data_IF_460193024729
#
_entry.id   IF_460193024729
#
_cell.length_a   1.000
_cell.length_b   1.000
_cell.length_c   1.000
_cell.angle_alpha   90.00
_cell.angle_beta   90.00
_cell.angle_gamma   90.00
#
_symmetry.space_group_name_H-M   'P 1'
#
loop_
_entity.id
_entity.type
_entity.pdbx_description
1 polymer ?
#
# COMPACT_ATOMS: atom_id res chain seq x y z
N UNK A 1 71.62 47.13 -49.64
CA UNK A 1 70.50 47.38 -50.70
C UNK A 1 69.11 46.63 -49.27
N UNK A 2 68.11 47.46 -48.80
CA UNK A 2 67.26 46.56 -47.40
C UNK A 2 66.41 46.07 -48.51
N UNK A 3 65.60 44.80 -47.88
CA UNK A 3 64.59 44.18 -48.13
C UNK A 3 62.94 45.05 -47.76
N UNK A 4 63.32 46.31 -47.47
CA UNK A 4 62.53 46.58 -46.43
C UNK A 4 61.68 48.04 -47.79
N UNK A 5 62.19 47.92 -48.77
CA UNK A 5 61.55 48.94 -49.99
C UNK A 5 60.03 48.06 -51.31
N UNK A 6 60.56 46.99 -50.78
CA UNK A 6 60.03 45.83 -52.04
C UNK A 6 58.30 45.68 -51.45
N UNK A 7 57.80 46.32 -50.29
CA UNK A 7 56.37 45.50 -49.92
C UNK A 7 55.15 47.00 -49.59
N UNK A 8 56.29 48.28 -50.29
CA UNK A 8 55.12 49.35 -50.17
C UNK A 8 54.46 49.68 -51.66
N UNK A 9 54.78 48.86 -52.29
CA UNK A 9 53.88 49.26 -54.19
C UNK A 9 52.71 48.07 -54.18
N UNK A 10 52.17 47.33 -53.72
CA UNK A 10 51.09 46.30 -53.77
C UNK A 10 50.06 46.48 -52.87
N UNK A 11 49.80 47.32 -51.88
CA UNK A 11 48.52 48.01 -51.32
C UNK A 11 47.81 48.98 -52.15
N UNK A 12 46.82 48.37 -53.02
CA UNK A 12 46.06 49.66 -54.43
C UNK A 12 45.42 49.86 -53.03
N UNK A 13 44.64 51.02 -53.60
CA UNK A 13 43.94 51.84 -52.66
C UNK A 13 42.64 51.32 -52.72
N UNK A 14 42.42 50.35 -51.27
CA UNK A 14 41.04 49.56 -51.33
C UNK A 14 39.85 50.92 -51.11
N UNK A 15 38.97 51.13 -52.21
CA UNK A 15 38.24 52.39 -51.82
C UNK A 15 37.54 52.23 -50.64
N UNK A 16 37.58 53.14 -49.53
CA UNK A 16 36.89 53.33 -48.79
C UNK A 16 35.38 52.68 -48.70
N UNK A 17 34.35 52.56 -49.47
CA UNK A 17 33.11 52.03 -49.85
C UNK A 17 33.72 50.68 -50.07
N UNK A 18 34.31 49.86 -50.37
CA UNK A 18 34.31 48.40 -50.33
C UNK A 18 34.41 48.12 -49.14
N UNK A 19 35.59 48.29 -47.57
CA UNK A 19 35.69 48.39 -46.37
C UNK A 19 34.29 48.26 -45.63
N UNK A 20 33.52 49.85 -46.01
CA UNK A 20 32.15 49.54 -45.49
C UNK A 20 31.09 49.12 -45.98
N UNK A 21 31.25 48.39 -47.62
CA UNK A 21 30.64 47.21 -48.02
C UNK A 21 30.69 45.66 -47.56
N UNK A 22 31.79 45.21 -47.27
CA UNK A 22 32.42 44.23 -46.35
C UNK A 22 31.88 44.24 -45.34
N UNK A 23 32.11 45.45 -44.52
CA UNK A 23 31.63 45.94 -42.68
C UNK A 23 30.18 45.15 -43.26
N UNK A 24 29.45 46.12 -43.65
CA UNK A 24 27.51 45.79 -43.70
C UNK A 24 27.80 44.80 -44.60
N UNK A 25 28.05 44.46 -44.98
CA UNK A 25 27.40 42.29 -45.75
C UNK A 25 27.97 41.35 -44.93
N UNK A 26 29.12 42.05 -44.08
CA UNK A 26 29.09 40.65 -42.82
C UNK A 26 28.44 41.41 -41.07
N UNK A 27 27.93 42.27 -40.87
CA UNK A 27 27.12 42.94 -40.33
C UNK A 27 25.60 42.44 -40.75
N UNK A 28 25.11 42.27 -42.20
CA UNK A 28 24.02 41.84 -42.15
C UNK A 28 24.31 40.26 -42.07
N UNK A 29 24.91 39.37 -43.02
CA UNK A 29 24.98 38.24 -42.50
C UNK A 29 24.95 37.51 -40.90
N UNK A 30 25.41 38.10 -39.80
CA UNK A 30 25.58 37.84 -38.78
C UNK A 30 24.37 38.68 -38.10
N UNK A 31 23.65 39.62 -38.53
CA UNK A 31 22.03 39.66 -38.11
C UNK A 31 21.43 38.83 -38.64
N UNK A 32 20.92 38.51 -39.82
CA UNK A 32 20.20 37.58 -39.75
C UNK A 32 20.88 35.72 -39.79
N UNK A 33 21.60 35.53 -39.66
CA UNK A 33 22.22 34.77 -38.87
C UNK A 33 21.62 34.39 -37.52
N UNK A 34 21.18 35.29 -36.91
CA UNK A 34 21.20 34.70 -35.47
C UNK A 34 20.16 35.61 -35.32
N UNK A 35 18.84 35.80 -36.53
CA UNK A 35 17.58 36.25 -35.86
C UNK A 35 16.41 34.54 -36.67
N UNK A 36 15.81 33.56 -35.43
CA UNK A 36 15.12 33.15 -36.16
C UNK A 36 13.91 33.43 -37.16
N UNK A 37 13.83 32.72 -37.94
CA UNK A 37 13.22 32.96 -39.63
C UNK A 37 11.76 33.39 -38.80
N UNK A 38 10.86 34.30 -39.65
CA UNK A 38 9.22 34.45 -39.84
C UNK A 38 8.84 32.77 -38.84
N UNK A 39 8.69 32.77 -38.24
CA UNK A 39 7.39 31.45 -37.87
C UNK A 39 7.90 30.85 -37.03
N UNK A 40 9.30 30.46 -36.72
CA UNK A 40 10.18 29.75 -35.76
C UNK A 40 10.03 29.88 -34.46
N UNK A 41 10.01 29.03 -33.92
CA UNK A 41 9.78 29.18 -32.12
C UNK A 41 10.67 27.80 -31.51
N UNK A 42 10.85 27.74 -30.19
CA UNK A 42 11.77 26.90 -30.06
C UNK A 42 10.91 26.11 -28.96
N UNK A 43 11.08 24.57 -28.97
CA UNK A 43 10.23 23.49 -28.41
C UNK A 43 11.25 22.78 -27.66
N UNK A 44 10.92 21.93 -26.26
CA UNK A 44 11.75 20.84 -25.69
C UNK A 44 10.88 19.81 -25.44
N UNK A 45 11.75 18.76 -25.36
CA UNK A 45 10.95 17.07 -25.01
C UNK A 45 10.66 17.49 -23.88
N UNK A 46 8.75 17.30 -23.91
CA UNK A 46 8.23 17.23 -21.82
C UNK A 46 8.63 16.61 -21.19
N UNK A 47 9.12 17.02 -20.50
CA UNK A 47 10.14 16.51 -19.17
C UNK A 47 9.45 16.25 -17.39
N UNK A 48 8.50 15.04 -17.08
CA UNK A 48 7.62 15.51 -15.79
C UNK A 48 8.82 14.99 -14.99
N UNK A 49 8.99 15.40 -13.97
CA UNK A 49 9.58 15.20 -12.88
C UNK A 49 9.14 14.43 -11.81
N UNK A 50 9.05 13.15 -11.64
CA UNK A 50 8.06 12.41 -10.26
C UNK A 50 9.41 12.77 -9.21
N UNK A 51 9.09 13.29 -8.02
CA UNK A 51 10.17 12.84 -7.06
C UNK A 51 9.50 11.73 -6.02
N UNK A 52 10.20 10.85 -5.78
CA UNK A 52 10.25 10.00 -5.02
C UNK A 52 10.97 10.46 -3.19
N UNK A 53 9.48 10.23 -2.43
CA UNK A 53 10.23 10.04 -1.06
C UNK A 53 9.47 9.41 -0.11
N UNK A 54 10.12 8.99 1.18
CA UNK A 54 9.51 8.34 2.27
C UNK A 54 7.63 9.04 2.86
N UNK A 55 7.00 8.18 3.15
CA UNK A 55 5.53 8.38 3.60
C UNK A 55 5.60 9.26 5.23
N UNK A 56 6.94 8.24 5.77
CA UNK A 56 7.09 8.29 7.17
C UNK A 56 8.41 8.67 7.08
N UNK A 57 8.80 9.06 8.25
CA UNK A 57 10.05 9.44 8.87
C UNK A 57 10.76 8.58 8.70
N UNK A 58 12.05 8.30 8.68
CA UNK A 58 13.22 7.49 9.11
C UNK A 58 14.42 7.86 8.62
N UNK A 59 15.95 6.69 9.01
CA UNK A 59 16.99 7.06 8.20
C UNK A 59 17.10 6.66 6.93
N UNK A 60 17.57 6.73 5.97
CA UNK A 60 18.07 6.65 4.64
C UNK A 60 19.18 5.47 4.98
N UNK A 61 18.85 4.39 4.60
CA UNK A 61 19.75 2.98 4.95
C UNK A 61 20.73 2.77 3.31
N UNK A 62 20.41 2.70 2.27
CA UNK A 62 20.92 2.76 1.47
C UNK A 62 19.99 3.45 0.04
N UNK A 63 20.52 3.79 -1.19
CA UNK A 63 19.91 4.23 -2.68
C UNK A 63 20.70 2.91 -3.42
N UNK A 64 19.78 2.31 -3.99
CA UNK A 64 20.20 1.32 -5.05
C UNK A 64 20.31 1.64 -6.66
N UNK A 65 20.48 3.02 -6.82
CA UNK A 65 19.98 3.32 -7.90
C UNK A 65 21.29 4.41 -7.84
N UNK A 66 21.71 4.95 -9.58
CA UNK A 66 22.53 5.50 -9.77
C UNK A 66 21.79 6.77 -10.75
N UNK A 67 22.62 7.45 -10.67
CA UNK A 67 22.07 8.71 -11.68
C UNK A 67 22.42 8.80 -12.96
N UNK A 68 21.36 9.03 -13.98
CA UNK A 68 21.34 8.31 -15.71
C UNK A 68 20.80 7.17 -15.19
N UNK A 69 20.67 6.14 -14.30
CA UNK A 69 20.06 4.50 -14.80
C UNK A 69 18.20 4.98 -14.89
N UNK A 70 18.61 4.23 -16.24
CA UNK A 70 16.59 3.64 -16.11
C UNK A 70 16.11 2.85 -15.17
N UNK A 71 14.81 3.19 -14.71
CA UNK A 71 14.62 2.54 -13.62
C UNK A 71 13.01 2.28 -14.27
N UNK A 72 12.13 0.85 -13.85
CA UNK A 72 11.02 0.52 -13.97
C UNK A 72 9.72 0.90 -13.30
N UNK A 73 8.82 1.45 -13.28
CA UNK A 73 7.69 1.51 -12.46
C UNK A 73 7.34 0.54 -11.60
N UNK A 74 7.44 0.31 -10.17
CA UNK A 74 7.66 -0.37 -9.16
C UNK A 74 8.99 -1.19 -8.84
N UNK A 75 10.08 -0.43 -9.06
CA UNK A 75 11.52 -0.95 -8.79
C UNK A 75 11.91 -0.59 -7.61
N UNK A 76 12.86 -0.83 -6.66
CA UNK A 76 13.43 -0.37 -5.90
C UNK A 76 14.29 0.51 -5.88
N UNK A 77 14.20 2.08 -5.35
CA UNK A 77 15.51 3.03 -5.68
C UNK A 77 16.09 3.14 -4.34
N UNK A 78 15.47 3.21 -2.96
CA UNK A 78 16.06 3.30 -2.08
C UNK A 78 15.36 2.86 -0.69
N UNK A 79 16.17 2.43 0.36
CA UNK A 79 15.87 1.97 1.56
C UNK A 79 16.35 2.18 2.86
N UNK A 80 14.66 2.72 3.73
CA UNK A 80 14.88 3.51 4.71
C UNK A 80 15.76 1.88 5.81
N UNK A 81 15.92 2.52 7.12
CA UNK A 81 16.63 1.38 8.10
C UNK A 81 14.71 1.02 8.62
N UNK A 82 14.76 -0.32 8.71
CA UNK A 82 13.78 -1.11 8.93
C UNK A 82 13.89 -1.36 10.49
N UNK A 83 15.13 -1.73 10.90
CA UNK A 83 15.80 -2.25 12.28
C UNK A 83 14.38 -1.65 13.56
N UNK A 84 14.11 -0.60 13.46
CA UNK A 84 12.88 -0.17 14.58
C UNK A 84 12.04 -1.09 14.56
N UNK A 85 11.42 -1.03 13.22
CA UNK A 85 9.99 -1.29 13.02
C UNK A 85 9.85 -2.82 13.26
N UNK A 86 10.81 -3.91 12.83
CA UNK A 86 11.31 -5.04 12.82
C UNK A 86 11.47 -5.60 14.23
N UNK A 87 11.50 -4.84 15.01
CA UNK A 87 11.52 -4.93 16.61
C UNK A 87 10.73 -4.49 17.63
N UNK A 88 9.94 -4.37 16.55
CA UNK A 88 8.64 -4.02 17.09
C UNK A 88 7.61 -5.43 16.81
N UNK A 89 7.67 -5.11 15.48
CA UNK A 89 7.22 -5.96 14.49
C UNK A 89 7.28 -7.78 15.63
N UNK A 90 8.46 -8.21 15.98
CA UNK A 90 8.85 -9.27 16.57
C UNK A 90 8.14 -9.21 18.41
N UNK A 91 8.15 -8.06 18.82
CA UNK A 91 7.54 -7.81 20.00
C UNK A 91 5.60 -8.39 19.84
N UNK A 92 4.91 -7.52 18.95
CA UNK A 92 3.50 -7.38 18.29
C UNK A 92 3.73 -9.27 18.37
N UNK A 93 4.85 -9.63 17.27
CA UNK A 93 4.22 -11.23 17.06
C UNK A 93 4.54 -11.78 18.35
N UNK A 94 5.28 -12.13 19.79
CA UNK A 94 4.88 -12.41 20.80
C UNK A 94 3.94 -12.27 21.22
N UNK A 95 3.25 -10.86 21.53
CA UNK A 95 2.04 -10.62 22.37
C UNK A 95 1.01 -11.32 21.53
N UNK A 96 0.85 -11.73 19.89
CA UNK A 96 -0.03 -11.74 19.19
C UNK A 96 0.29 -13.68 19.88
N UNK A 97 1.22 -14.66 19.87
CA UNK A 97 1.09 -15.49 20.45
C UNK A 97 0.91 -15.89 21.61
N UNK A 98 1.03 -15.16 22.49
CA UNK A 98 0.37 -15.29 24.02
C UNK A 98 -0.95 -15.47 23.97
N UNK A 99 -1.24 -14.05 23.27
CA UNK A 99 -3.08 -14.06 23.66
C UNK A 99 -3.91 -15.09 22.87
N UNK A 100 -3.31 -15.43 21.60
CA UNK A 100 -3.66 -16.81 21.20
C UNK A 100 -3.19 -18.22 22.13
N UNK A 101 -2.42 -18.41 22.95
CA UNK A 101 -2.38 -19.35 24.01
C UNK A 101 -3.03 -19.07 25.26
N UNK A 102 -3.57 -18.18 25.31
CA UNK A 102 -4.42 -17.66 26.39
C UNK A 102 -6.01 -17.89 25.86
N UNK A 103 -6.50 -17.69 24.83
CA UNK A 103 -7.67 -18.03 24.22
C UNK A 103 -7.56 -19.39 24.21
N UNK A 104 -6.90 -20.27 23.74
CA UNK A 104 -6.81 -21.66 23.34
C UNK A 104 -7.11 -22.73 24.71
N UNK A 105 -6.15 -21.56 26.02
CA UNK A 105 -6.13 -22.47 27.31
C UNK A 105 -7.37 -22.44 28.12
N UNK A 106 -7.99 -20.65 27.96
CA UNK A 106 -9.56 -20.91 28.32
C UNK A 106 -10.54 -21.89 28.04
N UNK A 107 -10.25 -21.66 26.42
CA UNK A 107 -11.31 -23.04 25.60
C UNK A 107 -11.00 -23.94 26.45
N UNK A 108 -10.19 -24.64 26.22
CA UNK A 108 -9.48 -26.19 27.36
C UNK A 108 -9.99 -26.01 28.29
N UNK A 109 -10.22 -24.88 29.01
CA UNK A 109 -10.98 -25.35 30.58
C UNK A 109 -12.49 -25.38 30.89
N UNK A 110 -12.91 -24.36 29.17
CA UNK A 110 -14.15 -24.62 29.44
C UNK A 110 -14.47 -25.96 28.91
N UNK A 111 -14.03 -26.78 28.28
CA UNK A 111 -14.16 -28.20 27.41
C UNK A 111 -13.97 -29.46 29.05
N UNK A 112 -12.81 -28.91 29.44
CA UNK A 112 -12.76 -29.72 30.87
C UNK A 112 -14.00 -29.43 31.89
N UNK A 113 -14.16 -28.47 32.28
CA UNK A 113 -15.53 -27.75 32.86
C UNK A 113 -16.79 -28.77 32.42
N UNK A 114 -16.98 -28.35 30.85
CA UNK A 114 -18.57 -29.36 30.82
C UNK A 114 -18.12 -30.75 30.75
N UNK A 115 -17.03 -31.63 30.25
CA UNK A 115 -16.45 -32.77 30.46
C UNK A 115 -17.02 -33.18 32.00
N UNK A 116 -16.26 -32.32 33.11
CA UNK A 116 -16.59 -33.27 34.24
C UNK A 116 -18.03 -33.11 35.03
N UNK A 117 -18.57 -32.06 34.68
CA UNK A 117 -19.84 -32.07 34.85
C UNK A 117 -20.90 -32.83 34.12
N UNK A 118 -20.38 -33.31 32.27
CA UNK A 118 -21.37 -34.74 31.84
C UNK A 118 -20.75 -36.06 32.54
N UNK A 119 -19.81 -35.80 33.22
CA UNK A 119 -19.24 -37.40 34.17
C UNK A 119 -19.88 -36.89 35.43
N UNK A 120 -19.96 -36.04 35.86
CA UNK A 120 -20.94 -36.02 37.18
C UNK A 120 -22.48 -36.66 37.23
N UNK A 121 -22.80 -36.12 36.13
CA UNK A 121 -24.66 -36.62 36.14
C UNK A 121 -24.72 -37.76 35.33
N UNK A 122 -23.93 -38.44 34.40
CA UNK A 122 -23.82 -39.79 34.35
C UNK A 122 -23.54 -40.34 35.72
N UNK A 123 -22.78 -40.00 36.78
CA UNK A 123 -22.71 -41.02 38.02
C UNK A 123 -24.00 -40.66 38.47
N UNK A 124 -24.65 -39.36 38.93
CA UNK A 124 -25.63 -39.30 39.18
C UNK A 124 -26.84 -39.78 39.05
N UNK A 125 -26.85 -40.05 37.62
CA UNK A 125 -28.21 -40.87 36.89
C UNK A 125 -27.90 -42.10 37.70
N UNK A 126 -27.07 -42.60 37.06
CA UNK A 126 -26.61 -44.24 37.96
C UNK A 126 -26.64 -44.64 38.93
N UNK A 127 -26.74 -43.69 39.98
CA UNK A 127 -26.93 -43.83 41.57
C UNK A 127 -28.26 -44.00 41.46
N UNK A 128 -28.82 -42.79 40.88
CA UNK A 128 -30.42 -42.70 40.96
C UNK A 128 -31.36 -44.46 40.60
N UNK A 129 -30.75 -44.88 39.31
CA UNK A 129 -31.40 -46.48 38.77
C UNK A 129 -30.71 -47.68 40.06
N UNK A 130 -29.29 -47.44 40.38
CA UNK A 130 -29.57 -48.54 41.75
C UNK A 130 -29.96 -48.10 42.56
N UNK A 131 -30.96 -46.93 43.35
CA UNK A 131 -31.53 -46.99 44.15
C UNK A 131 -32.91 -47.40 43.87
N UNK A 132 -33.85 -47.14 42.51
CA UNK A 132 -34.60 -47.50 41.95
C UNK A 132 -34.65 -49.22 41.98
N UNK A 133 -33.76 -49.63 41.69
CA UNK A 133 -33.30 -51.26 41.62
C UNK A 133 -33.81 -51.61 43.11
N UNK A 134 -32.93 -50.99 44.10
CA UNK A 134 -32.81 -51.62 45.52
C UNK A 134 -34.31 -51.26 46.04
N UNK A 135 -34.69 -50.27 45.34
CA UNK A 135 -36.84 -49.79 46.24
C UNK A 135 -37.36 -51.06 45.87
N UNK A 136 -37.01 -51.55 44.59
CA UNK A 136 -38.07 -52.60 43.81
C UNK A 136 -37.37 -53.69 44.88
N UNK A 137 -36.61 -54.33 45.03
CA UNK A 137 -36.21 -55.65 45.67
C UNK A 137 -36.96 -55.31 47.01
N UNK A 138 -36.81 -54.47 47.88
CA UNK A 138 -37.43 -54.40 49.00
C UNK A 138 -38.94 -54.89 49.13
N UNK A 139 -39.60 -53.60 48.20
CA UNK A 139 -40.47 -53.54 47.77
C UNK A 139 -41.19 -54.91 47.51
N UNK A 140 -40.37 -56.02 47.02
CA UNK A 140 -41.19 -57.42 46.57
C UNK A 140 -40.70 -58.12 47.88
N UNK A 141 -39.74 -57.88 48.70
CA UNK A 141 -39.47 -58.21 49.56
C UNK A 141 -40.82 -57.87 51.23
N UNK A 142 -41.51 -56.48 51.08
CA UNK A 142 -42.27 -56.06 51.87
C UNK A 142 -43.75 -57.03 51.45
N UNK A 143 -44.31 -57.04 50.38
CA UNK A 143 -44.97 -58.24 49.37
C UNK A 143 -45.16 -59.18 49.89
N UNK A 144 -44.28 -59.92 50.19
CA UNK A 144 -43.76 -61.15 50.24
C UNK A 144 -44.12 -61.66 51.10
N UNK A 145 -43.03 -60.49 52.50
CA UNK A 145 -43.36 -60.73 53.91
C UNK A 145 -44.94 -60.14 54.50
N UNK A 146 -45.97 -59.97 54.00
CA UNK A 146 -46.92 -59.07 53.94
C UNK A 146 -48.12 -60.69 54.06
N UNK A 147 -47.40 -60.96 52.68
CA UNK A 147 -48.32 -62.70 52.24
C UNK A 147 -48.35 -63.51 53.57
N UNK A 148 -46.99 -63.66 53.52
CA UNK A 148 -46.81 -64.97 54.79
C UNK A 148 -47.08 -64.29 56.14
N UNK A 149 -47.50 -63.01 56.31
CA UNK A 149 -47.89 -62.77 57.49
C UNK A 149 -49.36 -62.86 57.82
N UNK A 150 -50.12 -62.67 56.41
CA UNK A 150 -51.59 -62.76 56.34
C UNK A 150 -51.76 -64.75 56.62
N UNK A 151 -50.81 -65.27 56.56
CA UNK A 151 -50.78 -66.63 56.53
C UNK A 151 -50.52 -67.15 58.08
N UNK A 152 -49.73 -66.32 59.19
CA UNK A 152 -49.61 -66.68 60.35
C UNK A 152 -47.97 -66.98 60.05
N UNK A 153 -47.42 -67.15 59.35
CA UNK A 153 -45.86 -67.54 58.71
C UNK A 153 -44.53 -66.94 59.36
N UNK A 154 -45.15 -65.40 59.66
CA UNK A 154 -43.55 -64.52 59.81
C UNK A 154 -44.67 -63.72 61.16
N UNK A 155 -43.37 -62.62 61.51
CA UNK A 155 -43.66 -61.98 63.21
C UNK A 155 -43.73 -60.77 62.06
N UNK A 156 -44.80 -59.55 63.09
CA UNK A 156 -45.11 -58.56 62.79
C UNK A 156 -43.66 -57.60 62.43
N UNK A 157 -42.81 -57.67 63.60
CA UNK A 157 -41.78 -56.98 63.42
C UNK A 157 -41.00 -57.27 62.19
N UNK A 158 -41.11 -58.58 61.61
CA UNK A 158 -39.82 -58.25 60.22
C UNK A 158 -40.63 -57.61 58.94
N UNK A 159 -41.87 -57.11 58.97
CA UNK A 159 -42.78 -56.94 58.13
C UNK A 159 -42.23 -55.09 58.20
N UNK A 160 -42.50 -54.82 59.73
CA UNK A 160 -42.65 -53.07 60.14
C UNK A 160 -40.97 -53.01 59.90
N UNK A 161 -39.78 -53.94 59.95
CA UNK A 161 -38.59 -53.61 59.29
C UNK A 161 -38.32 -53.27 58.16
N UNK A 162 -38.87 -54.46 57.41
CA UNK A 162 -38.96 -54.44 55.47
C UNK A 162 -39.65 -52.84 55.37
N UNK A 163 -40.68 -52.57 55.61
CA UNK A 163 -41.61 -51.30 55.79
C UNK A 163 -40.29 -50.12 55.79
N UNK A 164 -39.96 -49.96 56.76
CA UNK A 164 -39.36 -49.10 57.38
C UNK A 164 -37.94 -48.58 56.54
N UNK A 165 -37.07 -49.79 56.29
CA UNK A 165 -36.66 -50.00 54.94
C UNK A 165 -36.88 -49.56 53.70
N UNK A 166 -38.07 -49.98 53.23
CA UNK A 166 -38.63 -49.37 52.01
C UNK A 166 -38.96 -47.51 52.09
N UNK A 167 -39.49 -47.39 53.37
CA UNK A 167 -39.98 -45.85 53.17
C UNK A 167 -38.78 -45.33 53.28
N UNK A 168 -37.76 -45.59 54.03
CA UNK A 168 -36.00 -44.33 53.74
C UNK A 168 -35.77 -44.93 52.77
N UNK A 169 -35.81 -45.93 51.90
CA UNK A 169 -35.10 -45.66 50.64
C UNK A 169 -35.71 -44.98 49.65
N UNK A 170 -37.27 -45.27 49.65
CA UNK A 170 -38.33 -44.34 49.21
C UNK A 170 -38.31 -42.71 49.66
N UNK A 171 -38.16 -42.63 50.32
CA UNK A 171 -37.31 -41.11 50.85
C UNK A 171 -36.14 -40.01 50.35
N UNK A 172 -34.79 -41.12 50.79
CA UNK A 172 -33.33 -40.75 49.81
C UNK A 172 -34.13 -40.56 48.31
N UNK A 173 -35.04 -41.79 47.85
CA UNK A 173 -34.77 -41.92 45.92
C UNK A 173 -35.38 -40.17 45.95
N UNK A 174 -36.65 -40.03 46.74
CA UNK A 174 -37.76 -38.68 45.96
C UNK A 174 -36.64 -37.45 46.41
N UNK A 175 -35.52 -37.09 47.24
CA UNK A 175 -34.77 -36.21 47.92
C UNK A 175 -34.30 -36.33 46.56
N UNK A 176 -33.18 -37.29 45.62
CA UNK A 176 -32.33 -37.21 44.81
C UNK A 176 -32.55 -36.52 43.52
N UNK A 177 -34.24 -37.27 42.96
CA UNK A 177 -34.20 -37.04 41.62
C UNK A 177 -34.19 -35.07 41.40
N UNK A 178 -35.15 -34.48 42.65
CA UNK A 178 -34.86 -33.22 42.82
C UNK A 178 -33.59 -32.69 42.82
N UNK A 179 -32.81 -32.84 43.57
CA UNK A 179 -31.37 -32.36 43.44
C UNK A 179 -30.32 -32.81 42.20
N UNK A 180 -30.29 -33.78 41.66
CA UNK A 180 -30.34 -33.90 40.40
C UNK A 180 -30.75 -33.08 39.44
N UNK A 181 -31.63 -33.20 39.10
CA UNK A 181 -32.77 -32.13 38.56
C UNK A 181 -32.55 -30.80 38.41
N UNK A 182 -32.27 -30.25 39.43
CA UNK A 182 -31.79 -29.04 40.12
C UNK A 182 -30.32 -28.76 39.87
N UNK A 183 -29.17 -29.66 40.05
CA UNK A 183 -28.00 -30.03 40.07
C UNK A 183 -27.91 -30.14 38.37
N UNK A 184 -28.53 -30.53 37.77
CA UNK A 184 -28.71 -30.76 36.24
C UNK A 184 -28.76 -29.45 35.34
N UNK A 185 -29.75 -28.96 36.20
CA UNK A 185 -30.30 -27.30 35.54
C UNK A 185 -28.90 -26.17 36.46
N UNK A 186 -28.87 -26.34 37.21
CA UNK A 186 -27.32 -25.48 37.98
C UNK A 186 -26.29 -26.15 37.15
N UNK A 187 -25.97 -26.75 36.52
CA UNK A 187 -24.85 -27.41 35.12
C UNK A 187 -25.18 -27.09 33.98
N UNK A 188 -26.17 -26.53 33.83
CA UNK A 188 -26.40 -26.45 32.25
C UNK A 188 -26.50 -27.66 31.54
N UNK A 189 -26.93 -28.69 32.28
CA UNK A 189 -27.10 -30.13 31.58
C UNK A 189 -28.61 -30.26 31.39
N UNK A 190 -29.32 -29.72 30.99
CA UNK A 190 -30.39 -29.71 30.52
C UNK A 190 -30.50 -29.17 29.41
N UNK A 191 -30.63 -30.06 28.12
CA UNK A 191 -30.58 -29.36 26.94
C UNK A 191 -31.40 -28.44 26.43
N UNK A 192 -30.54 -26.91 27.22
CA UNK A 192 -30.56 -25.66 26.51
C UNK A 192 -30.91 -25.72 25.01
N UNK A 193 -31.48 -24.91 24.19
CA UNK A 193 -31.25 -24.41 23.45
C UNK A 193 -29.65 -24.20 22.64
N UNK A 194 -29.16 -25.04 21.66
CA UNK A 194 -27.81 -24.86 21.27
C UNK A 194 -27.30 -23.31 20.67
N UNK A 195 -28.49 -22.34 20.97
CA UNK A 195 -28.17 -20.72 20.52
C UNK A 195 -27.82 -20.52 21.71
N UNK A 196 -28.38 -20.81 22.77
CA UNK A 196 -27.96 -20.45 24.23
C UNK A 196 -26.55 -20.80 24.96
N UNK A 197 -26.09 -22.08 24.73
CA UNK A 197 -24.83 -22.69 24.94
C UNK A 197 -23.80 -21.60 24.01
N UNK A 198 -24.16 -21.55 22.86
CA UNK A 198 -23.27 -20.52 21.66
C UNK A 198 -22.93 -19.57 22.37
N UNK A 199 -23.86 -18.87 22.30
CA UNK A 199 -24.18 -17.21 22.74
C UNK A 199 -23.35 -16.77 24.36
N UNK A 200 -23.25 -17.79 25.35
CA UNK A 200 -22.38 -18.23 26.41
C UNK A 200 -20.83 -18.07 26.29
N UNK A 201 -20.93 -19.30 25.15
CA UNK A 201 -19.41 -19.62 25.13
C UNK A 201 -18.67 -18.32 24.04
N UNK A 202 -19.43 -17.68 23.47
CA UNK A 202 -19.06 -16.29 22.98
C UNK A 202 -19.39 -15.15 24.07
N UNK A 203 -19.93 -15.15 24.58
CA UNK A 203 -19.56 -14.10 25.66
C UNK A 203 -18.38 -14.10 26.62
N UNK A 204 -18.16 -15.45 26.84
CA UNK A 204 -16.98 -15.41 27.58
C UNK A 204 -15.61 -15.34 27.11
N UNK A 205 -15.76 -15.95 25.62
CA UNK A 205 -14.14 -16.35 24.46
C UNK A 205 -14.55 -14.77 24.11
N UNK A 206 -15.00 -13.91 23.83
CA UNK A 206 -15.26 -12.86 23.01
C UNK A 206 -14.13 -11.93 23.74
N UNK A 207 -13.76 -11.63 24.56
CA UNK A 207 -12.61 -10.26 25.02
C UNK A 207 -11.29 -11.09 24.81
N UNK A 208 -11.27 -12.29 25.09
CA UNK A 208 -9.72 -13.14 24.37
C UNK A 208 -9.79 -13.12 22.67
N UNK A 209 -10.97 -13.29 21.74
CA UNK A 209 -10.87 -13.57 20.60
C UNK A 209 -10.56 -11.63 20.22
N UNK A 210 -11.45 -10.61 20.95
CA UNK A 210 -10.62 -9.53 20.52
C UNK A 210 -9.55 -8.91 21.07
N UNK A 211 -8.85 -9.35 21.71
CA UNK A 211 -7.62 -9.51 21.90
C UNK A 211 -6.85 -9.58 21.35
N UNK A 212 -6.88 -11.15 20.49
CA UNK A 212 -6.23 -11.62 19.73
C UNK A 212 -6.38 -10.87 18.43
N UNK A 213 -7.53 -10.42 18.38
CA UNK A 213 -7.77 -9.44 16.61
C UNK A 213 -7.24 -8.00 16.94
N UNK A 214 -7.05 -7.72 18.05
CA UNK A 214 -6.14 -6.30 18.12
C UNK A 214 -4.96 -6.79 17.63
N UNK A 215 -4.35 -7.48 18.54
CA UNK A 215 -2.60 -8.20 17.70
C UNK A 215 -2.59 -8.11 16.96
N UNK A 216 -3.64 -8.74 15.88
CA UNK A 216 -3.37 -9.04 14.57
C UNK A 216 -3.30 -7.88 13.71
N UNK A 217 -4.54 -7.00 13.92
CA UNK A 217 -4.46 -5.64 13.27
C UNK A 217 -3.13 -4.61 13.16
N UNK A 218 -2.59 -4.66 14.55
CA UNK A 218 -1.35 -3.91 15.10
C UNK A 218 -0.64 -4.53 14.07
N UNK A 219 -0.14 -5.64 13.83
CA UNK A 219 0.22 -6.75 12.87
C UNK A 219 0.51 -6.60 11.47
N UNK A 220 -0.76 -6.39 11.23
CA UNK A 220 -0.92 -5.74 9.92
C UNK A 220 -0.37 -4.39 9.65
N UNK A 221 -1.17 -3.71 10.37
CA UNK A 221 -0.20 -1.75 10.45
C UNK A 221 1.49 -2.10 10.07
N UNK A 222 1.71 -2.70 11.10
CA UNK A 222 3.20 -2.90 11.17
C UNK A 222 3.84 -3.12 9.98
N UNK A 223 3.47 -4.45 9.42
CA UNK A 223 3.77 -4.71 7.80
C UNK A 223 3.64 -4.08 6.84
N UNK A 224 2.32 -3.07 7.20
CA UNK A 224 2.32 -2.04 6.00
C UNK A 224 3.21 -1.11 6.16
N UNK A 225 3.45 -0.29 7.29
CA UNK A 225 4.28 0.62 7.35
C UNK A 225 6.01 0.17 7.35
N UNK A 226 6.36 -0.98 7.32
CA UNK A 226 7.68 -1.48 6.86
C UNK A 226 7.66 -1.54 5.33
N UNK A 227 6.38 -1.91 4.66
CA UNK A 227 6.06 -1.73 3.17
C UNK A 227 6.74 -0.59 2.53
N UNK A 228 6.15 0.18 3.22
CA UNK A 228 6.37 1.98 2.85
C UNK A 228 7.85 2.52 3.00
N UNK A 229 8.49 1.65 3.89
CA UNK A 229 9.75 1.87 4.28
C UNK A 229 10.81 1.93 3.02
N UNK A 230 10.43 1.20 1.68
CA UNK A 230 11.05 0.73 1.04
C UNK A 230 10.62 2.01 -0.46
N UNK A 231 11.40 2.51 -0.83
CA UNK A 231 11.15 3.69 -2.08
C UNK A 231 11.09 2.58 -3.67
N UNK A 232 10.23 2.81 -4.27
CA UNK A 232 10.02 2.24 -5.21
C UNK A 232 9.31 3.18 -6.11
N UNK A 233 9.90 3.20 -7.74
CA UNK A 233 9.37 4.14 -8.37
C UNK A 233 8.23 3.93 -9.21
N UNK A 234 7.59 5.56 -9.12
CA UNK A 234 6.40 5.30 -9.27
C UNK A 234 6.00 4.84 -10.86
N UNK A 235 7.00 5.68 -11.87
CA UNK A 235 6.93 5.27 -12.97
C UNK A 235 8.32 4.71 -13.86
N UNK A 236 8.19 4.87 -15.03
CA UNK A 236 8.95 4.28 -16.03
C UNK A 236 10.21 5.86 -15.78
N UNK A 237 10.86 5.65 -16.14
CA UNK A 237 11.61 6.82 -16.45
C UNK A 237 13.43 6.35 -16.42
N UNK A 238 14.41 7.66 -16.01
CA UNK A 238 15.39 7.71 -15.33
C UNK A 238 15.98 8.87 -14.64
N UNK A 239 16.48 8.23 -13.50
CA UNK A 239 17.35 8.92 -12.69
C UNK A 239 17.60 10.51 -12.66
N UNK A 240 17.25 10.87 -12.22
CA UNK A 240 17.61 12.59 -12.95
C UNK A 240 18.13 12.96 -11.66
N UNK A 241 18.09 13.10 -10.43
CA UNK A 241 18.70 13.55 -9.00
C UNK A 241 18.71 12.65 -7.87
N UNK A 242 19.53 13.06 -7.38
CA UNK A 242 20.08 11.60 -6.28
C UNK A 242 20.32 12.68 -5.08
N UNK A 243 18.95 13.33 -4.40
CA UNK A 243 19.06 14.37 -3.25
C UNK A 243 19.27 14.20 -2.10
N UNK A 244 19.74 13.32 -1.65
CA UNK A 244 19.96 12.55 -0.12
C UNK A 244 20.54 11.08 -0.11
N UNK A 245 21.50 11.52 0.45
CA UNK A 245 22.70 10.21 1.68
C UNK A 245 22.38 8.67 2.18
N UNK A 246 23.11 8.08 1.59
CA UNK A 246 22.24 7.20 2.89
C UNK A 246 23.12 7.66 4.40
N UNK A 247 22.59 7.40 5.06
CA UNK A 247 22.81 8.39 6.64
C UNK A 247 22.10 9.00 7.03
N UNK A 248 20.95 9.95 6.43
CA UNK A 248 20.29 10.76 6.24
C UNK A 248 18.63 10.69 7.06
N UNK A 249 18.93 11.66 7.57
CA UNK A 249 17.32 11.38 8.29
C UNK A 249 16.38 12.40 7.59
N UNK A 250 15.48 11.69 7.62
CA UNK A 250 14.22 12.62 6.24
C UNK A 250 12.90 12.33 7.60
N UNK A 251 12.41 13.22 6.72
CA UNK A 251 11.15 13.65 7.18
C UNK A 251 9.90 13.02 6.12
N UNK A 252 8.78 12.45 6.77
CA UNK A 252 7.57 12.50 5.62
C UNK A 252 7.89 13.50 4.00
N UNK A 253 7.73 12.74 3.16
CA UNK A 253 7.54 14.07 1.90
C UNK A 253 8.53 14.40 1.63
N UNK A 254 9.95 14.07 1.83
CA UNK A 254 11.72 14.74 2.04
C UNK A 254 11.72 14.10 0.65
N UNK A 255 11.82 14.49 -0.06
CA UNK A 255 12.67 14.13 -1.97
C UNK A 255 14.18 13.76 -1.67
N UNK A 256 13.83 12.11 -2.42
CA UNK A 256 15.13 11.20 -2.17
C UNK A 256 16.14 11.32 -3.15
N UNK A 257 14.80 11.02 -4.28
CA UNK A 257 15.19 10.49 -5.71
C UNK A 257 14.00 11.89 -6.80
N UNK A 258 15.01 11.84 -7.65
CA UNK A 258 13.60 12.80 -8.85
C UNK A 258 14.27 11.53 -10.14
N UNK A 259 12.89 10.83 -10.43
CA UNK A 259 12.85 10.68 -12.04
C UNK A 259 11.85 11.41 -12.77
N UNK A 260 12.75 11.17 -13.90
CA UNK A 260 12.52 12.14 -15.14
C UNK A 260 11.95 11.23 -16.10
N UNK A 261 10.63 11.15 -16.66
CA UNK A 261 9.88 11.25 -17.73
C UNK A 261 9.81 11.89 -18.81
N UNK A 262 10.10 11.18 -19.83
CA UNK A 262 9.21 12.23 -21.09
C UNK A 262 8.73 11.18 -21.71
N UNK A 263 7.33 11.73 -22.77
CA UNK A 263 6.13 11.61 -23.75
C UNK A 263 6.71 11.25 -24.62
N UNK A 264 7.22 10.02 -25.26
CA UNK A 264 8.06 9.73 -26.54
C UNK A 264 7.58 10.24 -27.64
N UNK A 265 8.35 11.33 -28.32
CA UNK A 265 7.90 11.83 -29.68
C UNK A 265 6.82 13.46 -29.43
N UNK A 266 6.99 13.50 -28.06
CA UNK A 266 6.27 14.76 -27.51
C UNK A 266 7.38 15.90 -27.38
N UNK A 267 6.85 17.13 -28.63
CA UNK A 267 7.86 18.24 -27.95
C UNK A 267 6.53 19.89 -27.17
N UNK A 268 6.85 20.08 -26.55
CA UNK A 268 6.40 21.55 -26.08
C UNK A 268 7.51 22.91 -26.49
N UNK A 269 6.27 23.32 -27.26
CA UNK A 269 6.50 24.84 -27.51
C UNK A 269 5.76 25.84 -27.50
N UNK A 270 6.19 26.80 -27.37
CA UNK A 270 5.77 28.41 -27.40
C UNK A 270 5.63 29.04 -28.25
N UNK A 271 4.07 29.46 -29.06
CA UNK A 271 4.22 30.09 -29.86
C UNK A 271 3.74 31.40 -29.60
N UNK A 272 4.13 32.56 -29.86
CA UNK A 272 3.63 33.69 -30.05
C UNK A 272 2.36 34.24 -30.37
N UNK A 273 1.60 34.96 -29.48
CA UNK A 273 0.12 35.18 -30.27
C UNK A 273 -0.59 35.28 -31.68
N UNK A 274 0.79 36.28 -32.23
CA UNK A 274 0.77 36.51 -33.62
C UNK A 274 0.86 35.63 -34.73
N UNK A 275 1.48 34.39 -34.13
CA UNK A 275 1.54 33.36 -35.29
C UNK A 275 0.67 32.25 -34.91
N UNK A 276 0.22 31.91 -33.63
CA UNK A 276 -1.10 30.79 -32.96
C UNK A 276 -2.13 30.49 -34.36
N UNK A 277 -2.06 31.19 -35.18
CA UNK A 277 -3.36 30.82 -36.66
C UNK A 277 -2.75 29.85 -37.31
N UNK A 278 -1.07 30.01 -37.12
CA UNK A 278 -0.69 28.68 -38.30
C UNK A 278 -0.46 27.40 -37.53
N UNK A 279 -0.63 27.03 -35.96
CA UNK A 279 -0.47 26.27 -35.37
C UNK A 279 -1.75 25.88 -34.76
N UNK A 280 -2.78 25.65 -35.45
CA UNK A 280 -4.00 24.52 -34.79
C UNK A 280 -3.64 23.07 -35.02
N UNK A 281 -4.61 23.04 -34.29
CA UNK A 281 -4.72 21.59 -34.13
C UNK A 281 -4.96 20.71 -35.23
N UNK A 282 -3.68 19.41 -35.35
CA UNK A 282 -3.44 18.55 -36.58
C UNK A 282 -2.94 19.43 -37.66
N UNK A 283 -1.96 20.73 -37.49
CA UNK A 283 -1.60 21.44 -38.37
C UNK A 283 -0.17 20.45 -38.59
N UNK A 284 0.69 20.61 -39.86
CA UNK A 284 1.92 19.91 -39.89
C UNK A 284 3.13 20.72 -38.99
N UNK A 285 3.89 20.86 -38.93
CA UNK A 285 5.10 21.38 -38.63
C UNK A 285 6.25 20.85 -38.65
N UNK A 286 7.71 21.40 -39.21
CA UNK A 286 9.06 20.97 -39.38
C UNK A 286 9.86 21.09 -38.42
N UNK A 287 10.08 20.39 -37.35
CA UNK A 287 11.40 20.28 -36.41
C UNK A 287 12.57 19.97 -36.43
N UNK A 288 13.77 20.79 -35.96
CA UNK A 288 14.75 20.65 -36.07
C UNK A 288 15.87 20.51 -35.14
N UNK A 289 16.47 19.73 -34.78
CA UNK A 289 17.00 19.81 -33.39
C UNK A 289 17.95 20.93 -33.30
N UNK A 290 18.30 21.43 -32.11
CA UNK A 290 18.94 22.73 -32.28
C UNK A 290 20.69 22.00 -31.35
N UNK A 291 21.67 22.42 -31.98
CA UNK A 291 22.73 22.02 -32.31
C UNK A 291 23.64 20.59 -33.20
N UNK A 292 22.60 20.49 -33.90
CA UNK A 292 22.89 19.38 -35.05
C UNK A 292 22.29 19.31 -36.06
N UNK A 293 23.33 18.73 -37.21
CA UNK A 293 22.87 19.01 -38.61
C UNK A 293 22.02 17.71 -39.24
N UNK A 294 20.94 17.41 -38.73
CA UNK A 294 19.71 17.15 -38.88
C UNK A 294 19.56 17.35 -39.76
N UNK A 295 18.16 16.41 -40.86
CA UNK A 295 17.00 16.17 -41.64
C UNK A 295 15.96 17.09 -40.86
N UNK A 296 15.03 17.85 -40.91
CA UNK A 296 14.14 18.28 -40.50
C UNK A 296 13.12 17.20 -40.46
N UNK A 297 12.48 16.82 -38.81
CA UNK A 297 11.91 16.13 -38.77
C UNK A 297 10.42 16.37 -39.05
N UNK A 298 9.58 15.67 -39.73
CA UNK A 298 7.95 15.91 -39.66
C UNK A 298 7.00 15.90 -38.03
N UNK A 299 6.14 16.96 -37.94
CA UNK A 299 5.47 16.25 -36.56
C UNK A 299 3.95 16.84 -36.72
N UNK A 300 3.17 16.82 -36.14
CA UNK A 300 1.60 17.63 -36.04
C UNK A 300 1.60 17.98 -34.39
N UNK A 301 0.66 19.25 -34.85
CA UNK A 301 0.33 20.02 -33.54
C UNK A 301 -0.84 18.91 -32.91
N UNK A 302 -1.17 18.30 -31.75
CA UNK A 302 -1.65 17.25 -31.16
C UNK A 302 -2.41 18.14 -30.06
N UNK A 303 -1.89 19.19 -29.17
CA UNK A 303 -2.73 19.64 -28.45
C UNK A 303 -2.01 21.37 -28.36
N UNK A 304 -3.55 22.16 -28.44
CA UNK A 304 -3.19 23.96 -28.39
C UNK A 304 -3.62 24.06 -26.70
N UNK A 305 -2.82 25.09 -25.34
CA UNK A 305 -3.38 25.57 -24.85
C UNK A 305 -4.27 26.64 -25.03
N UNK A 306 -5.55 26.49 -24.61
CA UNK A 306 -6.21 27.70 -24.24
C UNK A 306 -5.60 28.82 -24.04
N UNK A 307 -5.03 29.24 -23.10
CA UNK A 307 -4.20 30.31 -22.32
C UNK A 307 -3.63 30.94 -23.04
N UNK A 308 -2.59 31.92 -22.60
CA UNK A 308 -1.74 32.34 -22.82
C UNK A 308 -0.59 32.54 -21.76
N UNK A 309 0.40 32.32 -21.68
CA UNK A 309 1.18 32.23 -20.46
C UNK A 309 2.71 32.58 -20.80
N UNK A 310 3.64 33.09 -19.50
CA UNK A 310 4.75 33.33 -20.01
C UNK A 310 5.73 32.55 -20.33
N UNK A 311 6.56 32.61 -21.69
CA UNK A 311 6.98 31.34 -22.01
C UNK A 311 8.21 31.21 -20.88
N UNK A 312 8.46 29.89 -20.42
CA UNK A 312 9.69 29.43 -19.73
C UNK A 312 11.08 30.05 -20.74
N UNK A 313 12.50 30.67 -19.73
CA UNK A 313 13.66 31.03 -20.16
C UNK A 313 14.16 30.68 -21.33
N UNK A 314 14.02 29.00 -20.89
CA UNK A 314 15.32 28.08 -21.84
C UNK A 314 14.38 28.44 -23.46
N UNK A 315 12.96 28.40 -23.62
CA UNK A 315 12.76 28.32 -24.89
C UNK A 315 12.48 29.65 -25.49
N UNK A 316 12.87 30.63 -24.75
CA UNK A 316 12.97 32.16 -25.12
C UNK A 316 13.86 31.93 -26.05
N UNK A 317 14.01 33.36 -27.27
CA UNK A 317 15.03 33.60 -28.42
C UNK A 317 16.25 34.38 -27.38
N UNK A 318 15.26 35.26 -26.37
CA UNK A 318 16.51 35.83 -26.09
C UNK A 318 16.16 36.14 -24.32
N UNK A 319 17.16 35.15 -23.60
CA UNK A 319 16.77 35.09 -22.01
C UNK A 319 16.16 35.97 -21.36
N UNK A 320 16.31 36.84 -21.48
CA UNK A 320 16.57 38.81 -20.77
C UNK A 320 15.39 39.31 -20.85
N UNK A 321 14.02 38.76 -22.06
CA UNK A 321 13.42 39.67 -22.46
C UNK A 321 12.57 38.75 -22.26
N UNK A 322 11.33 39.13 -21.60
CA UNK A 322 10.08 38.34 -20.75
C UNK A 322 9.15 38.51 -22.24
N UNK A 323 8.69 36.77 -22.62
CA UNK A 323 7.98 36.94 -24.09
C UNK A 323 6.47 35.95 -23.44
N UNK A 324 5.37 36.25 -24.14
CA UNK A 324 4.13 35.30 -23.92
C UNK A 324 4.18 34.74 -25.29
N UNK A 325 3.31 33.90 -24.51
CA UNK A 325 3.00 32.46 -26.18
C UNK A 325 2.07 31.70 -25.54
N UNK A 326 1.38 30.87 -26.29
CA UNK A 326 0.40 30.00 -26.28
C UNK A 326 1.32 28.63 -26.38
N UNK A 327 1.07 27.45 -25.53
CA UNK A 327 1.68 26.46 -24.99
C UNK A 327 1.11 25.79 -26.22
N UNK A 328 1.84 24.82 -26.63
CA UNK A 328 1.25 23.74 -27.67
C UNK A 328 2.45 22.36 -27.57
N UNK A 329 1.60 21.70 -28.22
CA UNK A 329 1.82 20.19 -27.86
C UNK A 329 2.45 19.53 -29.08
N UNK A 330 3.18 19.23 -29.86
CA UNK A 330 3.53 18.55 -31.24
C UNK A 330 4.48 17.44 -30.76
N UNK A 331 3.56 16.41 -31.72
CA UNK A 331 3.64 14.81 -32.22
C UNK A 331 4.86 14.94 -32.70
N UNK A 332 5.64 13.80 -33.17
CA UNK A 332 6.61 13.39 -34.07
C UNK A 332 5.75 12.39 -34.96
N UNK A 333 5.78 12.22 -36.22
CA UNK A 333 5.45 11.19 -37.08
C UNK A 333 6.31 9.82 -36.81
N UNK A 334 7.03 9.96 -36.69
CA UNK A 334 8.25 8.94 -36.89
C UNK A 334 9.16 9.10 -35.44
N UNK A 335 8.96 7.89 -34.73
CA UNK A 335 9.54 7.46 -33.57
C UNK A 335 11.07 7.58 -33.44
N UNK A 336 11.47 9.00 -32.82
CA UNK A 336 12.65 9.50 -32.73
C UNK A 336 13.40 8.99 -31.85
N UNK A 337 14.23 8.45 -31.11
CA UNK A 337 15.09 8.80 -29.25
C UNK A 337 15.63 9.88 -29.01
N UNK A 338 14.44 10.41 -28.16
CA UNK A 338 14.85 11.89 -27.67
C UNK A 338 15.12 11.61 -26.39
N UNK A 339 16.02 12.71 -25.92
CA UNK A 339 16.40 12.50 -24.32
C UNK A 339 15.51 14.09 -23.82
N UNK A 340 15.13 14.11 -22.80
CA UNK A 340 14.29 14.95 -21.85
C UNK A 340 15.26 16.16 -21.98
N UNK A 341 14.54 17.33 -22.29
CA UNK A 341 15.17 18.55 -22.22
C UNK A 341 15.81 18.96 -23.68
N UNK A 342 15.73 18.14 -24.91
CA UNK A 342 15.98 18.03 -26.29
C UNK A 342 15.65 19.21 -26.30
N UNK A 343 16.11 20.41 -26.92
CA UNK A 343 15.83 21.45 -27.65
C UNK A 343 15.84 21.36 -29.21
N UNK A 344 14.23 21.98 -29.82
CA UNK A 344 13.73 21.95 -31.02
C UNK A 344 13.70 23.15 -31.48
N UNK A 345 13.92 23.61 -32.92
CA UNK A 345 13.00 24.53 -33.37
C UNK A 345 11.97 23.98 -34.18
N UNK A 346 11.07 24.71 -34.09
CA UNK A 346 9.56 24.80 -34.48
C UNK A 346 9.47 25.55 -35.54
N UNK A 347 8.88 24.93 -36.55
CA UNK A 347 8.23 25.95 -37.70
C UNK A 347 7.10 25.76 -38.82
N UNK A 348 6.17 26.08 -38.93
CA UNK A 348 5.05 26.09 -39.66
C UNK A 348 5.71 25.57 -41.25
N UNK A 349 4.74 25.05 -41.88
CA UNK A 349 5.27 24.79 -43.22
C UNK A 349 4.69 25.53 -44.27
#
# INVERSE_FOLDING_TARGET
MSLKDSIRSGIGRIPAWLLVAVSAAGFWVLSHGMTLGPGTTVGYVEERLHSVGPVQAGRLKEVRVVLGQFVKAGEIVAQLDTRPLDLRRQRVQAELAQAKATLVAEQDQQDAQLQRGQIQAVRAHADVQRMRAELREVDQSVKRLSTLKAKQLVRLSEVETARRQQKSIAADLSARPRASSRELELMGLRPRPQSDQQRRLEERLGPYRIAVSVREAELAELEYALGELTLRAPVDGIVGAILQRPGDALNAGTPVITIVTSRPGHIVAYVPERQIRNYQQGAVVNLRKVGVVVASLRAHVVELAPMVEEVPVRARPTPTVPMWGRRIVVKLDEPVPLLPGDAFRVSYR
#
